data_IF_791444781407
#
_entry.id   IF_791444781407
#
_cell.length_a   1.000
_cell.length_b   1.000
_cell.length_c   1.000
_cell.angle_alpha   90.00
_cell.angle_beta   90.00
_cell.angle_gamma   90.00
#
_symmetry.space_group_name_H-M   'P 1'
#
loop_
_entity.id
_entity.type
_entity.pdbx_description
1 polymer ?
#
# COMPACT_ATOMS: atom_id res chain seq x y z
N UNK A 1 -13.30 -19.82 21.85
CA UNK A 1 -13.44 -19.18 21.05
C UNK A 1 -13.09 -18.17 20.46
N UNK A 2 -13.35 -17.16 21.36
CA UNK A 2 -14.04 -15.79 21.02
C UNK A 2 -12.33 -15.41 20.94
N UNK A 3 -11.02 -15.68 21.49
CA UNK A 3 -9.70 -15.34 21.87
C UNK A 3 -9.29 -15.78 20.68
N UNK A 4 -9.77 -17.21 19.85
CA UNK A 4 -9.19 -17.77 18.54
C UNK A 4 -9.54 -16.85 17.35
N UNK A 5 -11.17 -16.29 17.39
CA UNK A 5 -11.26 -15.03 16.35
C UNK A 5 -10.72 -14.03 16.47
N UNK A 6 -10.38 -13.63 17.34
CA UNK A 6 -9.96 -12.15 17.58
C UNK A 6 -8.77 -12.67 16.94
N UNK A 7 -7.23 -13.58 17.75
CA UNK A 7 -6.18 -13.81 16.78
C UNK A 7 -6.13 -14.45 15.63
N UNK A 8 -7.68 -14.91 14.61
CA UNK A 8 -7.58 -15.06 13.76
C UNK A 8 -7.46 -13.72 12.37
N UNK A 9 -8.28 -12.41 13.21
CA UNK A 9 -8.62 -11.34 12.44
C UNK A 9 -7.23 -10.36 12.77
N UNK A 10 -6.14 -10.70 13.73
CA UNK A 10 -5.21 -9.67 13.27
C UNK A 10 -4.58 -9.67 12.20
N UNK A 11 -3.91 -8.29 12.18
CA UNK A 11 -3.26 -8.44 10.32
C UNK A 11 -1.80 -8.23 10.67
N UNK A 12 -0.34 -8.36 10.26
CA UNK A 12 0.70 -8.57 10.57
C UNK A 12 0.69 -7.36 9.39
N UNK A 13 0.74 -6.28 9.91
CA UNK A 13 0.86 -5.04 9.34
C UNK A 13 2.13 -4.49 9.08
N UNK A 14 3.45 -5.40 9.60
CA UNK A 14 5.07 -5.20 9.73
C UNK A 14 4.98 -5.35 8.49
N UNK A 15 5.24 -7.19 8.59
CA UNK A 15 6.07 -7.86 7.53
C UNK A 15 5.31 -8.19 6.44
N UNK A 16 5.76 -8.44 5.26
CA UNK A 16 5.51 -8.76 3.91
C UNK A 16 4.05 -9.90 3.99
N UNK A 17 3.40 -9.46 2.89
CA UNK A 17 2.31 -10.16 2.44
C UNK A 17 2.85 -11.75 2.27
N UNK A 18 3.49 -11.50 1.49
CA UNK A 18 4.24 -13.13 1.09
C UNK A 18 5.88 -12.79 0.53
N UNK A 19 5.82 -14.11 -0.54
CA UNK A 19 7.93 -13.85 -1.12
C UNK A 19 7.71 -12.81 -1.61
N UNK A 20 8.82 -11.67 -1.69
CA UNK A 20 8.58 -10.43 -2.53
C UNK A 20 9.86 -11.22 -3.44
N UNK A 21 9.47 -10.69 -4.71
CA UNK A 21 9.86 -10.73 -6.07
C UNK A 21 11.03 -9.81 -5.68
N UNK A 22 12.21 -10.57 -6.96
CA UNK A 22 13.07 -9.32 -7.21
C UNK A 22 13.08 -8.55 -9.04
N UNK A 23 11.96 -7.67 -8.54
CA UNK A 23 11.33 -6.76 -9.97
C UNK A 23 12.51 -7.02 -10.89
N UNK A 24 13.79 -6.86 -10.62
CA UNK A 24 15.22 -6.57 -11.71
C UNK A 24 14.88 -7.97 -12.93
N UNK A 25 14.32 -9.30 -12.19
CA UNK A 25 14.10 -10.60 -13.04
C UNK A 25 12.76 -10.34 -13.64
N UNK A 26 12.28 -9.42 -14.00
CA UNK A 26 10.84 -9.12 -14.38
C UNK A 26 10.81 -8.11 -15.83
N UNK A 27 10.38 -8.11 -16.30
CA UNK A 27 10.01 -6.69 -17.73
C UNK A 27 8.46 -6.56 -17.71
N UNK A 28 7.83 -5.48 -18.32
CA UNK A 28 6.45 -5.57 -18.87
C UNK A 28 5.96 -5.26 -17.27
N UNK A 29 6.36 -4.43 -16.36
CA UNK A 29 5.69 -4.46 -14.90
C UNK A 29 4.38 -3.54 -15.05
N UNK A 30 3.59 -3.95 -14.16
CA UNK A 30 2.19 -2.96 -13.85
C UNK A 30 1.82 -3.74 -12.54
N UNK A 31 0.90 -2.23 -11.91
CA UNK A 31 0.05 -2.48 -11.06
C UNK A 31 -1.48 -2.30 -11.28
N UNK A 32 -2.17 -3.05 -10.08
CA UNK A 32 -3.36 -3.22 -10.25
C UNK A 32 -3.80 -2.99 -8.72
N UNK A 33 -4.86 -2.00 -8.33
CA UNK A 33 -5.30 -2.12 -7.11
C UNK A 33 -6.65 -2.16 -7.26
N UNK A 34 -6.99 -3.70 -6.66
CA UNK A 34 -8.68 -3.82 -6.77
C UNK A 34 -9.15 -3.24 -5.54
N UNK A 35 -10.43 -2.27 -5.36
CA UNK A 35 -10.93 -1.78 -4.35
C UNK A 35 -11.83 -2.65 -3.80
N UNK A 36 -12.27 -3.58 -4.18
CA UNK A 36 -13.08 -4.46 -3.51
C UNK A 36 -12.69 -5.60 -2.98
N UNK A 37 -11.26 -5.63 -3.16
CA UNK A 37 -10.45 -6.83 -2.27
C UNK A 37 -9.99 -6.66 -1.69
N UNK A 38 -9.37 -4.98 -1.78
CA UNK A 38 -8.76 -4.92 -0.89
C UNK A 38 -7.21 -5.11 -0.91
N UNK A 39 -6.69 -5.09 -2.37
CA UNK A 39 -5.41 -6.13 -2.44
C UNK A 39 -4.81 -5.31 -3.68
N UNK A 40 -2.94 -5.53 -3.82
CA UNK A 40 -2.89 -4.65 -4.81
C UNK A 40 -1.74 -5.83 -5.50
N UNK A 41 -2.13 -5.93 -6.66
CA UNK A 41 -1.27 -6.97 -7.67
C UNK A 41 0.06 -6.33 -7.95
N UNK A 42 0.91 -7.29 -8.30
CA UNK A 42 2.41 -6.79 -9.11
C UNK A 42 2.06 -7.11 -10.36
N UNK A 43 2.54 -7.23 -11.48
CA UNK A 43 2.47 -8.12 -12.75
C UNK A 43 3.44 -8.10 -13.53
N UNK A 44 3.39 -8.84 -14.37
CA UNK A 44 4.37 -8.75 -15.58
C UNK A 44 3.73 -9.43 -16.82
N UNK A 45 3.56 -8.18 -17.59
CA UNK A 45 3.28 -9.39 -18.77
C UNK A 45 1.60 -9.96 -18.41
N UNK A 46 0.69 -8.63 -17.65
CA UNK A 46 -0.64 -9.46 -17.09
C UNK A 46 -0.61 -10.43 -16.65
N UNK A 47 0.91 -11.09 -16.08
CA UNK A 47 0.47 -12.22 -14.88
C UNK A 47 1.43 -11.64 -13.68
N UNK A 48 0.22 -11.92 -12.32
CA UNK A 48 0.44 -11.60 -11.24
C UNK A 48 1.75 -12.08 -11.01
N UNK A 49 2.60 -11.38 -10.10
CA UNK A 49 3.57 -12.20 -9.33
C UNK A 49 3.92 -11.80 -7.79
N UNK A 50 2.92 -11.17 -7.58
CA UNK A 50 3.24 -10.81 -6.26
C UNK A 50 1.49 -9.59 -6.01
N UNK A 51 1.15 -10.65 -4.61
CA UNK A 51 -0.05 -9.96 -4.02
C UNK A 51 0.06 -9.54 -2.59
N UNK A 52 -0.27 -7.75 -2.29
CA UNK A 52 -0.41 -7.42 -1.49
C UNK A 52 -1.47 -7.10 -0.33
N UNK A 53 -1.75 -7.25 0.45
CA UNK A 53 -2.93 -6.99 1.30
C UNK A 53 -2.70 -5.36 1.52
N UNK A 54 -3.93 -4.60 1.13
CA UNK A 54 -3.62 -2.93 1.09
C UNK A 54 -5.25 -2.62 2.34
N UNK A 55 -4.86 -0.76 1.98
CA UNK A 55 -6.10 -0.50 2.44
C UNK A 55 -6.09 0.49 1.47
N UNK A 56 -7.56 1.29 0.88
CA UNK A 56 -8.06 1.99 0.02
C UNK A 56 -8.68 2.89 1.06
N UNK A 57 -9.16 3.99 0.73
CA UNK A 57 -9.78 5.43 0.90
C UNK A 57 -11.34 4.56 1.09
N UNK A 58 -11.85 5.10 2.47
CA UNK A 58 -12.97 5.06 2.91
C UNK A 58 -13.99 6.05 1.99
N UNK A 59 -15.20 5.53 1.59
CA UNK A 59 -16.15 6.09 1.01
C UNK A 59 -16.02 6.11 -0.50
N UNK A 60 -15.08 5.29 -1.00
CA UNK A 60 -14.59 5.33 -2.40
C UNK A 60 -13.94 6.41 -2.89
N UNK A 61 -13.16 6.85 -1.60
CA UNK A 61 -12.50 8.07 -2.31
C UNK A 61 -10.96 7.81 -3.04
N UNK A 62 -10.47 6.70 -2.72
CA UNK A 62 -9.44 6.43 -3.50
C UNK A 62 -10.10 6.43 -5.70
N UNK A 63 -9.06 6.92 -6.36
CA UNK A 63 -9.47 7.89 -7.81
C UNK A 63 -9.63 6.37 -8.29
N UNK A 64 -10.33 5.70 -9.49
CA UNK A 64 -11.01 5.17 -10.06
C UNK A 64 -9.68 5.45 -11.57
N UNK A 65 -9.37 4.20 -12.31
CA UNK A 65 -8.58 4.86 -13.64
C UNK A 65 -7.33 4.25 -13.56
N UNK A 66 -6.88 4.95 -14.47
CA UNK A 66 -5.23 4.77 -15.15
C UNK A 66 -4.73 5.84 -14.60
N UNK A 67 -3.02 5.54 -13.85
CA UNK A 67 -1.65 6.19 -13.53
C UNK A 67 -0.69 5.35 -14.11
N UNK A 68 0.60 7.06 -13.61
CA UNK A 68 1.73 5.93 -13.87
C UNK A 68 2.65 6.45 -12.46
N UNK A 69 3.53 5.55 -11.90
CA UNK A 69 4.21 5.87 -11.08
C UNK A 69 5.04 6.99 -11.25
N UNK A 70 5.35 8.52 -10.41
CA UNK A 70 6.00 9.34 -10.44
C UNK A 70 6.95 9.39 -9.61
N UNK A 71 6.92 9.96 -8.85
CA UNK A 71 8.02 10.36 -7.45
C UNK A 71 7.48 9.84 -6.20
N UNK A 72 8.91 9.92 -5.27
CA UNK A 72 9.04 9.11 -4.18
C UNK A 72 9.67 9.70 -3.38
N UNK A 73 9.06 9.34 -1.43
CA UNK A 73 10.00 9.55 -1.08
C UNK A 73 10.32 9.03 0.54
N UNK A 74 11.06 8.74 1.28
CA UNK A 74 10.53 8.15 2.59
C UNK A 74 10.02 8.36 3.58
N UNK A 75 9.26 9.44 3.77
CA UNK A 75 8.50 9.71 5.13
C UNK A 75 7.73 11.49 4.61
N UNK A 76 6.43 11.39 5.08
CA UNK A 76 5.87 12.79 5.26
C UNK A 76 5.26 12.65 6.63
N UNK A 77 4.58 13.99 6.84
CA UNK A 77 3.16 13.97 8.14
C UNK A 77 2.70 14.60 7.88
N UNK A 78 1.34 14.45 7.91
CA UNK A 78 0.62 15.44 7.41
C UNK A 78 -0.68 15.80 8.79
N UNK A 79 -0.13 17.16 8.95
CA UNK A 79 -0.66 17.50 10.34
C UNK A 79 -2.23 17.64 10.55
N UNK A 80 -2.93 18.13 9.30
CA UNK A 80 -4.30 17.93 9.76
C UNK A 80 -4.81 16.79 10.24
N UNK A 81 -4.48 15.80 9.28
CA UNK A 81 -4.82 14.59 9.75
C UNK A 81 -4.58 13.72 10.93
N UNK A 82 -3.20 14.39 11.43
CA UNK A 82 -2.56 13.97 12.88
C UNK A 82 -1.59 12.58 12.67
N UNK A 83 -1.37 11.88 11.23
CA UNK A 83 -0.69 10.89 10.93
C UNK A 83 0.16 11.39 9.16
N UNK A 84 1.10 10.20 9.22
CA UNK A 84 1.96 10.15 8.11
C UNK A 84 2.53 8.92 7.79
N UNK A 85 3.25 8.82 7.38
CA UNK A 85 3.38 7.34 6.88
C UNK A 85 4.99 7.06 6.00
N UNK A 86 5.64 6.39 5.77
CA UNK A 86 6.94 5.85 5.15
C UNK A 86 6.51 5.41 3.98
N UNK A 87 8.02 5.53 3.21
CA UNK A 87 8.40 4.91 1.94
C UNK A 87 7.04 5.10 1.07
N UNK A 88 6.36 6.24 0.85
CA UNK A 88 5.23 6.79 0.08
C UNK A 88 6.43 7.05 -1.56
N UNK A 89 5.01 6.51 -2.29
CA UNK A 89 5.07 6.62 -3.72
C UNK A 89 3.66 7.12 -4.51
N UNK A 90 4.03 8.07 -5.23
CA UNK A 90 2.91 8.68 -5.59
C UNK A 90 2.89 8.32 -7.11
N UNK A 91 1.25 7.95 -7.31
CA UNK A 91 1.07 7.53 -8.50
C UNK A 91 -0.54 8.94 -9.40
N UNK A 92 -0.95 9.36 -8.59
CA UNK A 92 -2.03 10.88 -8.68
C UNK A 92 -2.00 11.90 -8.21
N UNK A 93 -1.29 13.18 -8.31
CA UNK A 93 -1.62 14.25 -7.60
C UNK A 93 -1.11 14.04 -5.63
N UNK A 94 -1.71 14.15 -4.42
CA UNK A 94 -1.50 13.69 -3.32
C UNK A 94 -1.95 12.33 -3.19
N UNK A 95 -2.57 11.26 -4.17
CA UNK A 95 -3.15 9.85 -3.85
C UNK A 95 -1.66 8.95 -4.17
N UNK A 96 -0.57 8.46 -3.18
CA UNK A 96 0.43 7.67 -2.75
C UNK A 96 0.00 6.36 -2.45
N UNK A 97 0.65 5.19 -2.52
CA UNK A 97 1.15 4.24 -2.18
C UNK A 97 1.75 3.89 -0.90
N UNK A 98 1.68 3.88 0.07
CA UNK A 98 2.96 4.17 1.66
C UNK A 98 2.32 3.08 2.46
N UNK A 99 3.53 2.54 3.43
CA UNK A 99 3.02 2.09 4.66
C UNK A 99 1.92 2.31 5.33
N UNK A 100 1.30 1.75 6.17
CA UNK A 100 0.07 1.79 7.78
C UNK A 100 0.60 3.31 8.29
N UNK A 101 0.04 3.90 8.67
CA UNK A 101 0.51 5.28 8.85
C UNK A 101 1.35 5.55 10.15
N UNK A 102 1.97 6.55 10.60
CA UNK A 102 2.87 6.99 11.65
C UNK A 102 2.42 7.56 12.25
N UNK A 103 3.37 8.04 13.58
CA UNK A 103 2.88 9.98 14.11
C UNK A 103 3.97 10.56 13.49
N UNK A 104 4.52 11.55 13.57
CA UNK A 104 5.38 12.55 12.98
C UNK A 104 6.71 12.09 12.49
N UNK A 105 7.18 10.98 12.81
CA UNK A 105 8.68 10.36 12.76
C UNK A 105 8.45 9.42 11.62
N UNK A 106 9.29 9.17 11.45
CA UNK A 106 9.60 7.81 10.34
C UNK A 106 9.89 6.46 11.22
N UNK A 107 8.88 5.49 11.11
CA UNK A 107 9.18 4.24 12.01
C UNK A 107 8.59 4.58 12.84
N UNK A 108 7.52 5.42 13.59
CA UNK A 108 7.00 5.52 14.59
C UNK A 108 5.40 5.31 13.93
N UNK A 109 4.94 4.15 14.13
CA UNK A 109 3.51 3.48 13.58
C UNK A 109 2.69 3.62 14.58
N UNK A 110 1.67 3.30 14.50
CA UNK A 110 0.27 3.43 15.17
C UNK A 110 -0.85 2.27 14.82
N UNK A 111 -0.44 1.23 16.03
CA UNK A 111 -0.63 0.54 15.93
C UNK A 111 -2.49 -0.39 16.11
N UNK A 112 -3.07 1.41 16.60
CA UNK A 112 -4.77 0.80 16.36
C UNK A 112 -5.22 1.24 15.23
N UNK A 113 -4.25 1.71 14.34
CA UNK A 113 -4.74 3.07 13.14
C UNK A 113 -4.29 1.62 11.92
N UNK A 114 -3.26 1.19 12.30
CA UNK A 114 -2.27 0.27 11.59
C UNK A 114 -3.24 -1.40 11.15
N UNK A 115 -3.73 -1.90 12.46
CA UNK A 115 -4.46 -2.84 12.45
C UNK A 115 -5.90 -3.06 11.65
N UNK A 116 -5.73 -1.74 10.92
CA UNK A 116 -7.21 -1.62 10.53
C UNK A 116 -6.50 -2.44 8.69
N UNK A 117 -5.01 -2.06 8.54
CA UNK A 117 -5.07 -2.83 7.21
C UNK A 117 -5.91 -3.73 6.29
N UNK A 118 -5.99 -3.73 5.54
CA UNK A 118 -7.01 -5.34 4.96
C UNK A 118 -8.57 -4.70 4.54
N UNK A 119 -9.15 -3.64 5.37
CA UNK A 119 -10.65 -2.70 5.03
C UNK A 119 -9.62 -1.08 4.29
N UNK A 120 -10.94 -0.75 3.88
CA UNK A 120 -10.80 1.03 3.70
C UNK A 120 -10.66 1.31 4.52
N UNK A 121 -9.80 1.83 5.18
CA UNK A 121 -9.61 2.97 5.80
C UNK A 121 -8.81 4.34 5.94
N UNK A 122 -8.41 4.70 4.39
CA UNK A 122 -7.59 6.05 4.76
C UNK A 122 -8.67 7.02 3.92
N UNK A 123 -8.27 8.10 3.76
CA UNK A 123 -8.58 9.47 3.06
C UNK A 123 -8.72 9.47 1.12
N UNK A 124 -7.85 7.88 1.01
CA UNK A 124 -7.75 7.96 -0.58
C UNK A 124 -6.65 7.12 -1.01
N UNK A 125 -5.45 7.35 -0.17
CA UNK A 125 -4.27 6.72 -0.41
C UNK A 125 -4.04 5.07 -0.18
N UNK A 126 -3.45 4.42 -0.90
CA UNK A 126 -3.34 3.06 -1.12
C UNK A 126 -2.16 2.93 0.31
N UNK A 127 -2.58 1.58 1.30
CA UNK A 127 -2.11 1.40 2.15
C UNK A 127 -1.60 -0.02 2.20
N UNK A 128 -0.28 -0.12 2.71
CA UNK A 128 0.83 -1.81 2.80
C UNK A 128 1.14 -1.46 3.58
N UNK A 129 1.63 -3.03 4.26
CA UNK A 129 2.41 -3.47 5.07
C UNK A 129 3.91 -2.58 5.05
N UNK A 130 4.11 -2.54 6.11
CA UNK A 130 5.78 -1.82 6.24
C UNK A 130 6.82 -2.23 5.62
N UNK A 131 7.02 -3.15 5.39
CA UNK A 131 7.79 -4.42 4.26
C UNK A 131 7.67 -4.39 2.88
N UNK A 132 5.94 -4.59 2.95
CA UNK A 132 5.29 -3.92 1.28
C UNK A 132 5.85 -2.65 0.67
N UNK A 133 5.75 -1.73 1.34
CA UNK A 133 5.73 -0.20 1.18
C UNK A 133 7.35 -0.48 0.84
N UNK A 134 8.26 -0.42 1.92
CA UNK A 134 9.56 -0.68 1.63
C UNK A 134 9.52 -1.29 0.11
N UNK A 135 9.53 -2.53 0.12
CA UNK A 135 9.65 -3.54 -1.59
C UNK A 135 9.31 -2.37 -2.56
N UNK A 136 8.17 -2.18 -2.16
CA UNK A 136 7.24 -1.15 -3.47
C UNK A 136 8.42 -0.14 -3.57
N UNK A 137 8.57 0.76 -2.60
CA UNK A 137 9.15 1.94 -2.93
C UNK A 137 11.05 1.71 -3.97
N UNK A 138 11.21 0.70 -3.14
CA UNK A 138 12.82 0.20 -3.54
C UNK A 138 12.70 -0.07 -4.73
N UNK A 139 11.57 -0.99 -5.60
CA UNK A 139 11.67 -1.89 -6.80
C UNK A 139 10.62 -1.61 -7.51
N UNK A 140 9.43 -1.23 -7.55
CA UNK A 140 8.60 -0.64 -8.64
C UNK A 140 8.95 0.73 -8.98
N UNK A 141 9.47 0.50 -10.58
CA UNK A 141 9.75 1.66 -11.82
C UNK A 141 9.09 2.98 -11.56
N UNK A 142 9.53 4.02 -11.48
CA UNK A 142 8.64 5.07 -12.29
C UNK A 142 8.59 5.07 -13.72
N UNK A 143 7.20 5.24 -13.94
CA UNK A 143 6.40 4.83 -15.27
C UNK A 143 5.80 4.47 -15.26
N UNK A 144 5.96 3.07 -14.48
CA UNK A 144 4.89 2.08 -13.98
C UNK A 144 3.57 2.32 -14.28
N UNK A 145 2.87 1.31 -14.80
CA UNK A 145 1.44 1.90 -14.96
C UNK A 145 0.95 1.27 -14.25
N UNK A 146 -0.47 2.14 -13.42
CA UNK A 146 -1.38 1.82 -12.29
C UNK A 146 -2.72 1.65 -12.67
N UNK A 147 -3.59 0.50 -12.56
CA UNK A 147 -4.83 0.50 -12.20
C UNK A 147 -5.48 0.44 -11.39
N UNK A 148 -6.81 1.49 -11.23
CA UNK A 148 -7.53 1.08 -9.92
C UNK A 148 -9.05 0.68 -10.35
N UNK A 149 -9.23 -0.16 -9.94
CA UNK A 149 -11.19 -0.28 -10.07
C UNK A 149 -11.76 -1.40 -8.93
#
# INVERSE_FOLDING_TARGET
QNGDDKAAQSVDWKGPTGKQPDLSQYSDLSVEVSLAKQRVYVKSGGQTIYTMIASTGVDDATPHGSYTIDTRGEHFYNAEEGMGADYWVQFYGSYLFHSVPTGEAFGDYLPEEDAKLGQPASHGCVRLTVADAQWFYDQVPDGTLVTIA
#
